data_IF_336515215948
#
_entry.id   IF_336515215948
#
_cell.length_a   1.000
_cell.length_b   1.000
_cell.length_c   1.000
_cell.angle_alpha   90.00
_cell.angle_beta   90.00
_cell.angle_gamma   90.00
#
_symmetry.space_group_name_H-M   'P 1'
#
loop_
_entity.id
_entity.type
_entity.pdbx_description
1 polymer ?
#
# COMPACT_ATOMS: atom_id res chain seq x y z
N UNK A 1 20.85 21.22 -26.37
CA UNK A 1 22.19 20.08 -26.30
C UNK A 1 23.32 20.86 -24.93
N UNK A 2 23.58 19.64 -24.08
CA UNK A 2 24.08 19.87 -22.59
C UNK A 2 25.18 21.28 -22.66
N UNK A 3 25.77 20.90 -24.09
CA UNK A 3 27.61 21.71 -24.11
C UNK A 3 27.62 22.87 -25.01
N UNK A 4 26.44 22.87 -25.60
CA UNK A 4 26.50 24.22 -26.65
C UNK A 4 25.44 25.13 -25.62
N UNK A 5 24.38 24.65 -25.71
CA UNK A 5 23.11 25.61 -25.05
C UNK A 5 22.69 25.36 -24.00
N UNK A 6 23.07 25.10 -22.70
CA UNK A 6 22.98 24.52 -21.66
C UNK A 6 21.42 25.22 -20.98
N UNK A 7 21.39 26.72 -21.05
CA UNK A 7 20.48 27.43 -20.48
C UNK A 7 19.33 27.80 -21.12
N UNK A 8 19.53 27.28 -22.25
CA UNK A 8 18.31 26.91 -23.05
C UNK A 8 17.25 25.84 -22.86
N UNK A 9 17.54 25.51 -22.41
CA UNK A 9 16.55 23.55 -21.85
C UNK A 9 16.83 23.86 -20.21
N UNK A 10 15.30 22.72 -19.75
CA UNK A 10 15.41 22.47 -18.18
C UNK A 10 15.49 20.86 -18.41
N UNK A 11 16.30 20.80 -16.62
CA UNK A 11 16.53 19.31 -16.84
C UNK A 11 15.17 18.69 -16.20
N UNK A 12 14.37 17.84 -16.60
CA UNK A 12 13.50 17.38 -15.64
C UNK A 12 14.34 15.91 -14.94
N UNK A 13 15.11 15.57 -15.46
CA UNK A 13 15.74 14.61 -14.68
C UNK A 13 16.26 14.84 -13.44
N UNK A 14 17.08 15.77 -13.14
CA UNK A 14 17.29 16.87 -12.27
C UNK A 14 15.92 16.82 -10.85
N UNK A 15 15.04 18.11 -11.64
CA UNK A 15 14.00 18.14 -10.85
C UNK A 15 13.22 16.42 -10.05
N UNK A 16 13.13 16.07 -10.97
CA UNK A 16 13.21 14.18 -10.61
C UNK A 16 14.14 13.60 -9.59
N UNK A 17 15.30 13.26 -9.75
CA UNK A 17 15.89 12.98 -8.96
C UNK A 17 15.57 14.38 -7.33
N UNK A 18 15.65 15.41 -7.57
CA UNK A 18 15.63 16.09 -6.15
C UNK A 18 14.21 15.59 -6.06
N UNK A 19 13.10 15.71 -6.39
CA UNK A 19 11.67 14.91 -5.96
C UNK A 19 12.17 14.08 -5.20
N UNK A 20 12.85 12.76 -5.84
CA UNK A 20 12.25 11.00 -5.75
C UNK A 20 13.52 11.81 -3.81
N UNK A 21 14.66 12.40 -3.40
CA UNK A 21 15.61 12.98 -1.89
C UNK A 21 14.36 13.23 -1.38
N UNK A 22 13.54 14.29 -1.68
CA UNK A 22 12.49 15.58 -1.11
C UNK A 22 11.20 14.66 -0.50
N UNK A 23 11.11 13.19 -1.72
CA UNK A 23 10.04 12.73 -0.93
C UNK A 23 10.12 12.28 0.45
N UNK A 24 11.25 11.49 0.32
CA UNK A 24 12.06 10.66 1.25
C UNK A 24 12.33 11.26 2.73
N UNK A 25 12.31 12.64 2.43
CA UNK A 25 12.43 13.67 3.59
C UNK A 25 11.31 13.80 4.42
N UNK A 26 9.85 13.57 3.93
CA UNK A 26 8.74 13.72 4.63
C UNK A 26 8.96 13.27 5.59
N UNK A 27 8.25 14.38 6.68
CA UNK A 27 8.04 13.58 7.97
C UNK A 27 6.73 12.64 8.73
N UNK A 28 7.77 11.57 9.11
CA UNK A 28 6.59 10.40 9.41
C UNK A 28 5.69 10.89 10.28
N UNK A 29 4.09 10.29 10.25
CA UNK A 29 3.05 11.11 10.85
C UNK A 29 3.17 10.53 12.31
N UNK A 30 2.93 10.96 13.60
CA UNK A 30 2.89 10.96 14.90
C UNK A 30 1.51 9.77 15.45
N UNK A 31 0.82 9.51 14.88
CA UNK A 31 -0.59 9.00 15.17
C UNK A 31 -0.23 7.37 14.51
N UNK A 32 0.50 7.26 13.54
CA UNK A 32 0.76 5.57 13.13
C UNK A 32 1.93 5.30 12.55
N UNK A 33 1.98 4.21 11.66
CA UNK A 33 3.30 4.11 10.79
C UNK A 33 2.24 4.54 9.26
N UNK A 34 3.60 5.33 8.84
CA UNK A 34 3.30 5.65 7.22
C UNK A 34 4.57 5.53 6.42
N UNK A 35 4.28 5.42 5.35
CA UNK A 35 5.33 5.06 4.26
C UNK A 35 5.73 5.30 3.05
N UNK A 36 6.76 5.98 2.66
CA UNK A 36 6.66 6.49 0.73
C UNK A 36 8.03 5.75 0.44
N UNK A 37 7.54 5.19 -1.12
CA UNK A 37 8.87 4.47 -1.68
C UNK A 37 8.55 5.51 -3.25
N UNK A 38 10.05 5.32 -3.34
CA UNK A 38 9.77 5.87 -4.90
C UNK A 38 10.41 4.47 -5.86
N UNK A 39 9.55 4.22 -6.54
CA UNK A 39 10.39 2.48 -7.40
C UNK A 39 10.48 2.45 -8.67
N UNK A 40 10.27 3.99 -9.16
CA UNK A 40 10.81 4.25 -10.97
C UNK A 40 11.11 5.60 -10.94
N UNK A 41 12.39 5.87 -11.62
CA UNK A 41 12.65 6.78 -11.89
C UNK A 41 13.39 6.70 -13.46
N UNK A 42 13.08 7.43 -14.42
CA UNK A 42 13.05 7.26 -15.67
C UNK A 42 13.13 8.74 -16.85
N UNK A 43 14.64 9.08 -16.86
CA UNK A 43 14.59 10.27 -17.87
C UNK A 43 15.91 10.13 -18.51
N UNK A 44 16.01 10.52 -19.67
CA UNK A 44 16.87 11.39 -20.50
C UNK A 44 17.31 9.60 -21.52
N UNK A 45 17.72 10.80 -22.84
CA UNK A 45 17.85 9.66 -23.97
C UNK A 45 19.37 9.47 -24.15
N UNK A 46 20.10 10.53 -24.15
CA UNK A 46 21.84 10.56 -24.40
C UNK A 46 22.72 11.19 -23.57
N UNK A 47 23.87 11.29 -23.28
CA UNK A 47 24.70 11.81 -22.28
C UNK A 47 24.91 13.53 -22.99
N UNK A 48 24.60 13.65 -23.62
CA UNK A 48 24.70 15.21 -24.53
C UNK A 48 23.43 15.83 -24.56
N UNK A 49 22.41 15.64 -24.08
CA UNK A 49 21.25 16.30 -24.35
C UNK A 49 20.33 16.30 -22.53
N UNK A 50 19.74 17.63 -22.61
CA UNK A 50 19.23 17.69 -21.44
C UNK A 50 17.51 17.39 -21.45
N UNK A 51 17.90 15.87 -20.62
CA UNK A 51 15.96 15.34 -20.51
C UNK A 51 15.14 16.41 -20.68
N UNK A 52 14.11 16.34 -21.37
CA UNK A 52 13.00 17.30 -21.45
C UNK A 52 11.72 16.53 -20.74
N UNK A 53 11.64 15.02 -20.20
CA UNK A 53 10.33 14.69 -19.48
C UNK A 53 11.26 13.53 -18.55
N UNK A 54 10.93 13.30 -17.38
CA UNK A 54 11.02 12.19 -16.72
C UNK A 54 9.96 11.59 -16.20
N UNK A 55 10.03 10.55 -15.88
CA UNK A 55 8.88 9.76 -15.39
C UNK A 55 9.00 9.23 -13.83
N UNK A 56 8.54 9.18 -13.25
CA UNK A 56 8.74 9.21 -11.27
C UNK A 56 7.60 8.20 -11.43
N UNK A 57 7.73 7.10 -10.45
CA UNK A 57 6.36 6.02 -10.18
C UNK A 57 7.02 5.85 -8.49
N UNK A 58 5.64 6.14 -7.40
CA UNK A 58 5.66 6.03 -6.16
C UNK A 58 4.87 5.70 -5.64
N UNK A 59 5.06 5.26 -4.62
CA UNK A 59 3.75 4.66 -3.22
C UNK A 59 3.98 5.40 -1.85
N UNK A 60 2.26 5.88 -1.40
CA UNK A 60 2.45 6.03 -0.48
C UNK A 60 1.45 5.02 0.87
N UNK A 61 1.87 4.98 2.20
CA UNK A 61 1.44 3.69 2.30
C UNK A 61 0.96 5.04 4.05
N UNK A 62 -0.50 4.59 4.89
CA UNK A 62 -0.67 4.89 5.76
C UNK A 62 -1.66 4.02 6.78
N UNK A 63 -1.03 3.85 8.20
CA UNK A 63 -2.15 2.78 8.93
C UNK A 63 -3.78 2.96 9.24
N UNK A 64 -3.92 4.48 8.85
CA UNK A 64 -5.53 5.23 8.56
C UNK A 64 -5.19 5.52 6.86
N UNK A 65 -6.36 5.73 6.57
CA UNK A 65 -6.61 6.47 5.61
C UNK A 65 -6.29 7.92 5.72
N UNK A 66 -6.34 8.86 6.73
CA UNK A 66 -5.95 10.16 6.76
C UNK A 66 -4.87 10.20 7.28
N UNK A 67 -3.88 9.20 7.66
CA UNK A 67 -2.23 9.16 7.90
C UNK A 67 -2.09 9.10 6.13
N UNK A 68 -2.33 8.40 5.33
CA UNK A 68 -1.83 8.51 4.33
C UNK A 68 -2.19 9.51 2.94
N UNK A 69 -3.47 10.44 3.39
CA UNK A 69 -4.07 11.46 2.89
C UNK A 69 -2.81 12.72 3.01
N UNK A 70 -2.59 12.71 4.65
CA UNK A 70 -1.04 13.48 4.67
C UNK A 70 0.12 13.16 4.16
N UNK A 71 0.55 11.84 3.50
CA UNK A 71 1.19 11.83 3.00
C UNK A 71 1.21 11.98 1.67
N UNK A 72 0.43 11.67 0.52
CA UNK A 72 0.03 12.06 -0.34
C UNK A 72 -0.12 13.90 -0.20
N UNK A 73 -0.62 14.40 0.49
CA UNK A 73 -0.50 15.95 0.73
C UNK A 73 0.83 16.75 0.42
N UNK A 74 1.38 15.61 1.36
CA UNK A 74 3.12 16.21 1.39
C UNK A 74 3.55 15.44 -0.02
N UNK A 75 3.77 14.75 -0.53
CA UNK A 75 4.19 14.21 -1.61
C UNK A 75 3.99 14.95 -2.61
N UNK A 76 2.54 15.60 -2.45
CA UNK A 76 2.17 16.52 -3.40
C UNK A 76 3.09 17.93 -3.70
N UNK A 77 3.05 18.40 -2.87
CA UNK A 77 3.64 19.91 -2.03
C UNK A 77 5.28 19.35 -2.44
N UNK A 78 5.77 17.90 -2.23
CA UNK A 78 7.80 17.94 -2.61
C UNK A 78 7.62 17.76 -3.93
N UNK A 79 6.56 17.09 -4.95
CA UNK A 79 6.51 17.34 -6.53
C UNK A 79 7.01 18.70 -6.85
N UNK A 80 5.71 19.43 -6.28
CA UNK A 80 5.56 20.78 -7.03
C UNK A 80 6.93 21.84 -6.81
N UNK A 81 7.57 21.81 -5.33
CA UNK A 81 8.70 22.43 -4.80
C UNK A 81 9.88 21.60 -5.87
N UNK A 82 10.05 20.56 -6.35
CA UNK A 82 11.14 19.99 -7.11
C UNK A 82 11.07 20.69 -8.46
N UNK A 83 9.90 20.51 -9.20
CA UNK A 83 9.38 21.67 -10.33
C UNK A 83 9.56 22.49 -10.58
N UNK A 84 8.96 23.57 -9.33
CA UNK A 84 9.60 24.84 -9.62
C UNK A 84 11.05 25.34 -9.19
N UNK A 85 11.72 24.58 -8.49
CA UNK A 85 13.19 24.44 -8.36
C UNK A 85 13.92 24.50 -9.95
N UNK A 86 13.62 23.40 -10.41
CA UNK A 86 14.02 23.60 -11.76
C UNK A 86 13.18 24.03 -12.92
N UNK A 87 12.18 24.83 -12.77
CA UNK A 87 11.65 25.69 -13.76
C UNK A 87 10.61 24.84 -15.01
N UNK A 88 10.09 23.42 -14.35
CA UNK A 88 9.56 22.58 -15.30
C UNK A 88 7.78 22.15 -14.89
N UNK A 89 7.35 21.65 -15.64
CA UNK A 89 6.21 21.73 -15.26
C UNK A 89 5.95 20.63 -14.61
N UNK A 90 4.66 19.99 -13.66
CA UNK A 90 4.52 18.21 -12.86
C UNK A 90 3.18 18.04 -13.16
N UNK A 91 2.86 17.24 -14.08
CA UNK A 91 1.86 16.30 -13.87
C UNK A 91 1.53 15.16 -13.09
N UNK A 92 0.40 14.97 -12.17
CA UNK A 92 0.56 13.82 -10.82
C UNK A 92 -1.16 13.39 -11.40
N UNK A 93 -0.20 11.86 -11.13
CA UNK A 93 -1.93 10.96 -11.92
C UNK A 93 -1.64 9.79 -10.44
N UNK A 94 -2.80 10.09 -10.40
CA UNK A 94 -3.42 8.84 -9.30
C UNK A 94 -3.81 7.22 -10.29
N UNK A 95 -2.56 6.60 -9.79
CA UNK A 95 -2.85 5.28 -10.35
C UNK A 95 -3.59 4.13 -9.59
N UNK A 96 -4.18 4.27 -8.17
CA UNK A 96 -4.83 3.50 -7.86
C UNK A 96 -4.54 4.13 -6.29
N UNK A 97 -5.73 3.37 -5.64
CA UNK A 97 -5.26 3.29 -3.81
C UNK A 97 -6.17 2.11 -3.29
N UNK A 98 -6.07 2.22 -1.96
CA UNK A 98 -7.27 0.61 -1.56
C UNK A 98 -7.19 1.81 0.33
N UNK A 99 -8.45 2.12 0.86
CA UNK A 99 -8.54 2.04 2.04
C UNK A 99 -7.88 1.46 3.01
N UNK A 100 -7.80 2.21 4.23
CA UNK A 100 -6.89 1.24 5.59
C UNK A 100 -8.56 -0.19 5.74
N UNK A 101 -7.73 -1.21 5.85
CA UNK A 101 -8.35 -2.33 6.40
C UNK A 101 -9.01 -2.31 8.08
N UNK A 102 -9.56 -1.96 8.41
CA UNK A 102 -10.31 -1.75 9.35
C UNK A 102 -11.16 -3.36 9.80
N UNK A 103 -10.69 -4.41 10.75
CA UNK A 103 -11.54 -4.96 11.18
C UNK A 103 -12.26 -4.45 12.48
N UNK A 104 -13.98 -4.98 12.24
CA UNK A 104 -14.16 -5.08 13.36
C UNK A 104 -14.04 -5.88 14.55
N UNK A 105 -14.01 -5.05 15.78
CA UNK A 105 -13.12 -5.68 16.84
C UNK A 105 -14.09 -7.29 17.52
N UNK A 106 -15.46 -6.64 17.26
CA UNK A 106 -16.06 -7.90 18.37
C UNK A 106 -16.19 -8.81 17.40
N UNK A 107 -16.51 -8.36 15.81
CA UNK A 107 -16.42 -9.70 14.84
C UNK A 107 -15.49 -10.20 14.99
N UNK A 108 -13.95 -9.55 15.34
CA UNK A 108 -12.69 -10.54 15.43
C UNK A 108 -12.78 -11.57 16.68
N UNK A 109 -13.50 -11.04 17.75
CA UNK A 109 -13.63 -11.97 18.85
C UNK A 109 -14.78 -12.73 18.72
N UNK A 110 -15.53 -12.80 18.13
CA UNK A 110 -16.71 -13.89 17.70
C UNK A 110 -16.00 -15.03 17.05
N UNK A 111 -15.04 -14.78 16.15
CA UNK A 111 -14.48 -15.70 14.94
C UNK A 111 -13.47 -16.29 15.88
N UNK A 112 -12.74 -15.90 16.53
CA UNK A 112 -11.42 -16.20 17.46
C UNK A 112 -12.12 -17.43 18.32
N UNK A 113 -13.43 -17.36 18.83
CA UNK A 113 -13.74 -18.24 19.49
C UNK A 113 -14.48 -19.00 18.90
N UNK A 114 -15.28 -18.78 17.74
CA UNK A 114 -15.23 -19.95 16.91
C UNK A 114 -14.42 -21.21 16.33
N UNK A 115 -13.43 -20.37 16.02
CA UNK A 115 -12.03 -20.51 15.57
C UNK A 115 -11.03 -21.67 16.38
N UNK A 116 -11.38 -21.29 17.67
CA UNK A 116 -10.75 -21.93 19.16
C UNK A 116 -11.77 -23.47 19.11
N UNK A 117 -12.68 -23.27 19.34
CA UNK A 117 -13.75 -24.55 19.32
C UNK A 117 -13.64 -25.40 18.37
N UNK A 118 -13.19 -25.28 17.19
CA UNK A 118 -12.64 -26.07 16.16
C UNK A 118 -11.47 -27.42 16.69
N UNK A 119 -10.54 -26.65 17.32
CA UNK A 119 -9.27 -27.17 17.25
C UNK A 119 -8.38 -27.61 16.30
N UNK A 120 -8.49 -27.20 15.00
CA UNK A 120 -8.23 -27.30 13.50
C UNK A 120 -6.48 -26.07 13.77
N UNK A 121 -6.43 -25.32 14.76
CA UNK A 121 -5.32 -24.20 14.27
C UNK A 121 -4.35 -24.46 15.83
N UNK A 122 -2.90 -24.53 14.98
CA UNK A 122 -2.12 -24.60 16.37
C UNK A 122 -2.32 -23.15 17.34
N UNK A 123 -2.22 -22.23 16.33
CA UNK A 123 -2.06 -20.90 17.13
C UNK A 123 -3.05 -19.79 16.39
N UNK A 124 -3.47 -19.26 16.97
CA UNK A 124 -4.64 -18.32 16.98
C UNK A 124 -4.00 -16.77 17.19
N UNK A 125 -3.57 -15.74 16.24
CA UNK A 125 -3.44 -14.61 16.63
C UNK A 125 -4.92 -13.60 16.50
N UNK A 126 -5.04 -12.85 17.46
CA UNK A 126 -5.82 -11.71 17.51
C UNK A 126 -5.88 -10.36 16.68
N UNK A 127 -4.66 -9.99 16.33
CA UNK A 127 -4.24 -9.07 15.49
C UNK A 127 -3.07 -9.35 15.68
N UNK A 128 -2.91 -8.89 13.90
CA UNK A 128 -1.66 -8.50 13.32
C UNK A 128 -1.66 -7.41 12.38
N UNK A 129 -0.21 -6.70 12.19
CA UNK A 129 -0.33 -4.91 11.41
C UNK A 129 0.31 -5.97 10.09
N UNK A 130 -0.24 -6.13 8.61
CA UNK A 130 0.15 -6.70 7.66
C UNK A 130 1.12 -6.27 7.31
N UNK A 131 0.84 -5.00 7.24
CA UNK A 131 1.93 -3.45 6.42
C UNK A 131 1.69 -3.75 5.08
N UNK A 132 0.74 -4.02 4.74
CA UNK A 132 0.35 -4.23 3.02
C UNK A 132 -1.53 -3.02 2.77
N UNK A 133 -1.78 -3.36 2.02
CA UNK A 133 -2.89 -3.21 1.59
C UNK A 133 -3.43 -3.62 0.87
N UNK A 134 -4.99 -4.14 0.79
CA UNK A 134 -6.12 -5.13 0.27
C UNK A 134 -7.17 -4.31 -0.57
N UNK A 135 -7.84 -4.98 -1.92
CA UNK A 135 -8.76 -4.54 -2.38
C UNK A 135 -9.67 -4.82 -1.94
N UNK A 136 -10.25 -6.05 -1.01
CA UNK A 136 -11.26 -6.75 0.19
C UNK A 136 -11.26 -5.03 1.03
N UNK A 137 -10.73 -4.25 1.04
CA UNK A 137 -10.70 -3.10 2.13
C UNK A 137 -12.22 -2.56 1.61
N UNK A 138 -12.53 -2.00 0.23
CA UNK A 138 -13.50 -1.25 -0.30
C UNK A 138 -14.75 -2.13 -0.08
N UNK A 139 -14.70 -3.66 -0.27
CA UNK A 139 -15.86 -4.43 0.20
C UNK A 139 -15.91 -3.90 1.68
N UNK A 140 -14.98 -3.91 2.91
CA UNK A 140 -15.03 -3.83 4.10
C UNK A 140 -15.52 -2.36 4.91
N UNK A 141 -15.03 -1.73 4.06
CA UNK A 141 -15.29 0.12 4.02
C UNK A 141 -16.85 0.04 3.76
N UNK A 142 -17.51 -0.81 2.43
CA UNK A 142 -18.84 -0.84 1.71
C UNK A 142 -19.52 -1.07 3.25
N UNK A 143 -19.43 -2.45 3.58
CA UNK A 143 -20.26 -2.96 4.30
C UNK A 143 -20.38 -2.06 5.77
N UNK A 144 -19.16 -1.87 6.73
CA UNK A 144 -19.08 -0.79 7.85
C UNK A 144 -20.44 0.28 7.58
N UNK A 145 -20.22 1.20 6.30
CA UNK A 145 -20.20 2.16 5.83
C UNK A 145 -22.29 2.18 5.68
N UNK A 146 -22.58 1.06 5.83
CA UNK A 146 -23.90 0.56 5.49
C UNK A 146 -24.26 0.00 7.15
N UNK A 147 -23.59 0.64 8.09
CA UNK A 147 -23.96 -0.26 9.24
C UNK A 147 -23.77 -2.35 9.79
N UNK A 148 -22.95 -2.97 8.80
CA UNK A 148 -22.58 -3.98 8.85
C UNK A 148 -21.37 -3.99 9.62
N UNK A 149 -20.79 -5.34 9.93
CA UNK A 149 -19.64 -6.00 10.38
C UNK A 149 -18.57 -6.46 9.79
N UNK A 150 -17.26 -6.00 9.32
CA UNK A 150 -16.41 -6.52 8.49
C UNK A 150 -15.08 -6.93 8.91
N UNK A 151 -14.31 -8.14 8.90
CA UNK A 151 -13.28 -8.91 9.19
C UNK A 151 -12.34 -9.29 7.74
N UNK A 152 -11.16 -8.95 8.08
CA UNK A 152 -9.72 -9.53 7.18
C UNK A 152 -9.46 -10.36 8.17
N UNK A 153 -9.35 -11.80 7.51
CA UNK A 153 -8.57 -12.83 8.20
C UNK A 153 -7.47 -13.54 7.67
N UNK A 154 -6.16 -13.86 7.76
CA UNK A 154 -5.33 -14.35 7.57
C UNK A 154 -5.03 -15.61 7.91
N UNK A 155 -4.44 -17.07 6.75
CA UNK A 155 -5.02 -17.87 6.95
C UNK A 155 -3.15 -18.46 6.92
N UNK A 156 -2.40 -18.72 8.29
CA UNK A 156 -0.91 -18.89 7.80
C UNK A 156 -0.84 -20.49 7.54
N UNK A 157 0.47 -20.54 6.12
CA UNK A 157 1.28 -21.72 5.93
C UNK A 157 2.27 -21.49 5.72
N UNK A 158 3.20 -22.70 5.96
CA UNK A 158 4.21 -22.55 5.90
C UNK A 158 4.62 -22.35 4.70
N UNK A 159 5.64 -21.47 4.04
CA UNK A 159 6.05 -21.17 2.73
C UNK A 159 7.72 -21.36 2.29
N UNK A 160 7.59 -21.70 1.39
CA UNK A 160 9.12 -21.97 0.55
C UNK A 160 9.58 -20.49 0.52
N UNK A 161 9.30 -19.36 0.44
CA UNK A 161 9.84 -17.84 0.34
C UNK A 161 8.82 -17.02 0.32
N UNK A 162 9.22 -15.43 0.60
CA UNK A 162 8.48 -14.71 0.77
C UNK A 162 7.23 -14.44 -0.60
N UNK A 163 6.54 -13.32 -0.07
CA UNK A 163 5.99 -12.73 -0.73
C UNK A 163 6.49 -12.26 -2.12
N UNK A 164 6.29 -12.16 -3.51
CA UNK A 164 6.77 -11.45 -4.70
C UNK A 164 7.71 -12.44 -5.00
N UNK A 165 8.70 -13.28 -4.34
CA UNK A 165 9.32 -14.05 -4.72
C UNK A 165 8.99 -15.49 -6.02
N UNK A 166 9.79 -15.17 -6.78
CA UNK A 166 9.58 -16.24 -7.88
C UNK A 166 9.62 -17.49 -7.59
N UNK A 167 10.02 -18.30 -6.15
CA UNK A 167 9.82 -19.13 -5.61
C UNK A 167 9.35 -19.18 -4.72
N UNK A 168 7.97 -18.44 -4.35
CA UNK A 168 6.99 -18.50 -3.72
C UNK A 168 6.18 -19.98 -3.64
N UNK A 169 5.89 -20.62 -2.92
CA UNK A 169 4.98 -21.66 -2.41
C UNK A 169 4.35 -21.72 -1.12
N UNK A 170 3.50 -22.55 -0.83
CA UNK A 170 2.65 -22.62 0.34
C UNK A 170 2.52 -24.21 0.73
N UNK A 171 1.98 -24.88 1.48
CA UNK A 171 1.85 -25.86 2.13
C UNK A 171 0.30 -25.98 1.61
N UNK A 172 -0.87 -26.32 1.04
CA UNK A 172 -2.24 -26.73 0.21
C UNK A 172 -2.85 -27.40 1.63
N UNK A 173 -2.26 -27.76 2.68
CA UNK A 173 -3.12 -28.25 3.91
C UNK A 173 -3.82 -27.63 4.69
N UNK A 174 -3.69 -26.04 4.48
CA UNK A 174 -4.60 -24.66 5.06
C UNK A 174 -5.46 -24.55 4.30
N UNK A 175 -5.72 -25.14 3.01
CA UNK A 175 -6.31 -24.48 2.32
C UNK A 175 -8.10 -25.21 2.65
N UNK A 176 -8.06 -26.36 3.33
CA UNK A 176 -9.91 -27.33 3.69
C UNK A 176 -9.39 -26.64 4.88
N UNK A 177 -8.78 -25.92 6.00
CA UNK A 177 -8.56 -25.46 7.16
C UNK A 177 -9.61 -24.19 6.54
N UNK A 178 -8.71 -23.21 6.18
CA UNK A 178 -9.65 -21.81 5.93
C UNK A 178 -11.00 -22.01 5.36
N UNK A 179 -11.28 -23.77 4.21
CA UNK A 179 -12.63 -23.38 3.97
C UNK A 179 -13.74 -24.10 4.68
N UNK A 180 -12.90 -24.72 6.04
CA UNK A 180 -14.07 -25.59 6.98
C UNK A 180 -14.44 -24.25 7.73
N UNK A 181 -13.22 -23.39 8.18
CA UNK A 181 -13.81 -21.78 9.19
C UNK A 181 -14.97 -21.26 8.46
N UNK A 182 -15.02 -20.94 7.08
CA UNK A 182 -15.39 -19.89 6.25
C UNK A 182 -17.04 -20.36 6.18
N UNK A 183 -16.96 -21.87 6.12
CA UNK A 183 -18.16 -22.45 6.05
C UNK A 183 -19.44 -22.53 7.22
N UNK A 184 -18.51 -22.66 8.41
CA UNK A 184 -18.71 -22.69 9.76
C UNK A 184 -19.53 -21.19 9.87
N UNK A 185 -18.75 -19.95 9.76
CA UNK A 185 -19.32 -18.54 9.94
C UNK A 185 -19.69 -18.45 8.81
N UNK A 186 -20.35 -18.76 7.52
CA UNK A 186 -21.17 -18.81 7.42
C UNK A 186 -22.72 -19.18 7.19
N UNK A 187 -22.52 -20.02 8.10
CA UNK A 187 -23.75 -20.72 8.45
C UNK A 187 -24.46 -20.28 9.69
N UNK A 188 -22.85 -19.83 10.62
CA UNK A 188 -23.59 -19.34 11.91
C UNK A 188 -24.05 -17.47 11.76
N UNK A 189 -23.58 -17.16 10.74
CA UNK A 189 -24.42 -15.55 10.33
C UNK A 189 -25.53 -15.74 9.88
N UNK A 190 -25.71 -16.64 8.40
CA UNK A 190 -27.09 -16.54 7.73
C UNK A 190 -28.26 -17.64 8.05
N UNK A 191 -28.09 -18.41 9.32
CA UNK A 191 -29.15 -18.96 10.02
C UNK A 191 -29.77 -17.79 11.32
N UNK A 192 -29.60 -16.61 11.04
CA UNK A 192 -30.19 -15.86 12.50
C UNK A 192 -31.16 -15.30 11.86
#
# INVERSE_FOLDING_TARGET
HAGLAPQDGKNALLAAAQASISLHSISRHGKGASRINVGVLNAGTGRNVLPDIAVLKMETRGATTEINEYMVGEAKRMLQAAADLYDVSVTITKAGSAPACVADFELAKEVEEIAKASSQYKEIIDYMDMGGSEDCAYFMERVQANGGRALYMMYGATIAAGHHNSHFDFNEACLWKAAGLLSTLAITYTHK
#
